data_IF_073758489267
#
_entry.id   IF_073758489267
#
_cell.length_a   1.000
_cell.length_b   1.000
_cell.length_c   1.000
_cell.angle_alpha   90.00
_cell.angle_beta   90.00
_cell.angle_gamma   90.00
#
_symmetry.space_group_name_H-M   'P 1'
#
loop_
_entity.id
_entity.type
_entity.pdbx_description
1 polymer ?
#
# COMPACT_ATOMS: atom_id res chain seq x y z
N UNK A 1 27.27 -14.64 -5.11
CA UNK A 1 26.79 -16.27 -5.25
C UNK A 1 27.78 -16.82 -4.48
N UNK A 2 29.29 -16.99 -5.64
CA UNK A 2 30.00 -17.75 -4.60
C UNK A 2 30.72 -18.10 -3.20
N UNK A 3 30.43 -16.93 -2.50
CA UNK A 3 30.92 -17.10 -1.13
C UNK A 3 29.56 -17.21 -0.82
N UNK A 4 28.09 -17.38 -0.87
CA UNK A 4 27.34 -18.21 -0.05
C UNK A 4 27.54 -19.51 -0.48
N UNK A 5 27.66 -19.98 -1.61
CA UNK A 5 28.29 -21.70 -1.96
C UNK A 5 29.05 -22.13 -0.68
N UNK A 6 29.99 -21.03 -0.04
CA UNK A 6 31.41 -21.62 0.49
C UNK A 6 30.50 -21.44 1.42
N UNK A 7 29.96 -20.67 2.25
CA UNK A 7 29.24 -20.60 3.37
C UNK A 7 28.12 -20.32 3.86
N UNK A 8 27.46 -21.47 3.84
CA UNK A 8 26.35 -22.12 4.23
C UNK A 8 25.39 -21.47 5.10
N UNK A 9 26.32 -21.31 6.54
CA UNK A 9 26.00 -20.92 8.14
C UNK A 9 25.96 -19.53 7.96
N UNK A 10 26.23 -18.72 7.22
CA UNK A 10 25.84 -17.03 7.21
C UNK A 10 24.64 -16.63 7.38
N UNK A 11 24.82 -15.67 8.63
CA UNK A 11 23.33 -15.10 8.47
C UNK A 11 23.02 -14.23 7.70
N UNK A 12 22.02 -14.68 6.81
CA UNK A 12 21.61 -13.68 5.70
C UNK A 12 21.17 -12.12 6.09
N UNK A 13 20.45 -11.66 6.98
CA UNK A 13 20.15 -10.97 7.38
C UNK A 13 21.46 -9.78 7.53
N UNK A 14 22.23 -10.46 8.30
CA UNK A 14 23.67 -9.57 8.55
C UNK A 14 24.35 -9.37 6.99
N UNK A 15 24.18 -10.27 6.27
CA UNK A 15 24.76 -10.10 5.17
C UNK A 15 24.01 -8.70 4.13
N UNK A 16 22.42 -8.93 3.92
CA UNK A 16 21.63 -7.98 3.16
C UNK A 16 21.83 -6.39 3.85
N UNK A 17 22.26 -6.39 5.51
CA UNK A 17 22.52 -5.31 6.15
C UNK A 17 23.73 -4.57 5.46
N UNK A 18 25.23 -5.69 5.93
CA UNK A 18 26.34 -5.38 5.12
C UNK A 18 26.15 -4.82 3.73
N UNK A 19 25.73 -5.19 2.70
CA UNK A 19 25.33 -4.77 1.27
C UNK A 19 24.73 -3.55 1.51
N UNK A 20 23.68 -3.20 1.87
CA UNK A 20 22.77 -1.96 2.20
C UNK A 20 23.72 -0.41 2.96
N UNK A 21 24.49 -1.19 4.02
CA UNK A 21 24.91 -0.09 4.45
C UNK A 21 26.45 -0.03 4.88
N UNK A 22 26.66 -0.66 4.20
CA UNK A 22 28.42 -0.91 4.96
C UNK A 22 28.97 -0.91 3.47
N UNK A 23 28.40 -0.57 2.41
CA UNK A 23 29.42 -0.87 0.53
C UNK A 23 28.28 0.74 0.23
N UNK A 24 28.88 1.33 -0.58
CA UNK A 24 28.44 2.56 -1.75
C UNK A 24 27.87 2.05 -2.65
N UNK A 25 26.76 2.90 -2.80
CA UNK A 25 25.97 2.89 -3.76
C UNK A 25 26.36 2.94 -5.45
N UNK A 26 26.47 1.52 -6.06
CA UNK A 26 27.45 2.40 -7.83
C UNK A 26 26.23 2.46 -8.34
N UNK A 27 26.26 2.68 -10.13
CA UNK A 27 25.57 3.05 -11.03
C UNK A 27 24.92 1.59 -11.59
N UNK A 28 25.77 0.34 -11.29
CA UNK A 28 25.22 -0.73 -11.70
C UNK A 28 24.80 -1.85 -10.31
N UNK A 29 23.51 -1.61 -10.81
CA UNK A 29 22.61 -1.85 -8.94
C UNK A 29 21.46 -3.36 -9.32
N UNK A 30 22.12 -4.11 -8.49
CA UNK A 30 20.86 -5.52 -8.52
C UNK A 30 20.82 -5.87 -7.16
N UNK A 31 19.35 -6.22 -6.86
CA UNK A 31 18.57 -5.93 -5.99
C UNK A 31 17.91 -7.44 -6.18
N UNK A 32 18.11 -8.25 -4.83
CA UNK A 32 17.01 -10.06 -4.88
C UNK A 32 16.40 -9.47 -4.09
N UNK A 33 14.71 -10.49 -3.62
CA UNK A 33 14.14 -10.66 -2.36
C UNK A 33 14.07 -12.37 -2.62
N UNK A 34 14.24 -12.23 -1.18
CA UNK A 34 14.83 -14.14 -1.24
C UNK A 34 14.65 -14.45 0.77
N UNK A 35 14.31 -15.49 1.18
CA UNK A 35 13.98 -15.87 2.23
C UNK A 35 15.00 -16.65 2.83
N UNK A 36 15.72 -17.26 1.91
CA UNK A 36 16.64 -18.09 2.59
C UNK A 36 18.42 -17.98 1.64
N UNK A 37 19.02 -19.15 1.91
CA UNK A 37 20.51 -18.99 1.46
C UNK A 37 20.54 -19.64 0.28
N UNK A 38 19.56 -20.34 0.17
CA UNK A 38 19.49 -21.49 -1.06
C UNK A 38 18.44 -20.41 -2.56
N UNK A 39 17.84 -20.22 -2.35
CA UNK A 39 16.96 -19.06 -3.01
C UNK A 39 17.70 -18.11 -3.14
N UNK A 40 18.99 -16.95 -2.18
CA UNK A 40 19.84 -16.61 -2.69
C UNK A 40 20.66 -16.85 -3.80
N UNK A 41 20.83 -18.13 -3.33
CA UNK A 41 22.12 -18.17 -4.38
C UNK A 41 21.42 -19.19 -5.53
N UNK A 42 19.97 -19.51 -5.80
CA UNK A 42 19.63 -19.83 -7.06
C UNK A 42 18.96 -18.60 -8.07
N UNK A 43 18.40 -17.34 -7.04
CA UNK A 43 18.18 -16.27 -8.10
C UNK A 43 19.71 -15.51 -7.98
N UNK A 44 20.56 -15.35 -7.81
CA UNK A 44 21.24 -14.38 -8.12
C UNK A 44 21.89 -14.65 -9.87
N UNK A 45 21.80 -15.41 -10.33
CA UNK A 45 22.36 -15.61 -11.50
C UNK A 45 20.67 -15.22 -12.64
N UNK A 46 19.82 -15.51 -11.67
CA UNK A 46 18.91 -15.67 -12.45
C UNK A 46 18.32 -14.06 -13.63
N UNK A 47 18.29 -13.68 -14.59
CA UNK A 47 17.81 -12.69 -14.61
C UNK A 47 16.66 -12.49 -14.94
N UNK A 48 15.73 -13.51 -15.44
CA UNK A 48 14.40 -13.45 -15.50
C UNK A 48 13.35 -13.57 -14.81
N UNK A 49 13.99 -13.60 -13.48
CA UNK A 49 13.07 -14.06 -12.33
C UNK A 49 12.56 -12.66 -11.32
N UNK A 50 10.85 -12.75 -11.58
CA UNK A 50 10.39 -11.22 -10.62
C UNK A 50 11.48 -10.69 -9.52
N UNK A 51 11.59 -11.78 -8.54
CA UNK A 51 12.99 -11.40 -7.52
C UNK A 51 13.64 -10.69 -7.60
N UNK A 52 14.08 -10.36 -8.71
CA UNK A 52 15.49 -9.82 -9.47
C UNK A 52 15.31 -8.72 -10.01
N UNK A 53 15.92 -7.74 -9.76
CA UNK A 53 16.04 -6.40 -10.41
C UNK A 53 17.12 -5.69 -10.91
N UNK A 54 17.79 -5.83 -11.43
CA UNK A 54 18.60 -4.80 -12.40
C UNK A 54 18.53 -3.68 -13.12
N UNK A 55 19.60 -3.28 -12.68
CA UNK A 55 19.27 -1.74 -13.41
C UNK A 55 20.66 -0.65 -13.73
N UNK A 56 20.37 -0.11 -14.14
CA UNK A 56 21.59 1.01 -13.97
C UNK A 56 20.86 2.64 -14.08
N UNK A 57 21.39 2.57 -12.62
CA UNK A 57 21.07 4.20 -11.71
C UNK A 57 21.91 4.94 -12.30
N UNK A 58 21.23 6.17 -12.58
CA UNK A 58 22.29 7.48 -12.57
C UNK A 58 22.42 7.91 -11.22
N UNK A 59 23.06 9.38 -10.97
CA UNK A 59 23.17 10.02 -9.93
C UNK A 59 22.42 10.80 -9.60
N UNK A 60 21.69 11.35 -10.61
CA UNK A 60 20.68 12.74 -10.21
C UNK A 60 19.33 11.44 -9.43
N UNK A 61 18.61 12.73 -8.11
CA UNK A 61 17.75 12.65 -7.11
C UNK A 61 16.40 12.16 -8.43
N UNK A 62 15.64 11.26 -8.17
CA UNK A 62 14.80 11.28 -8.89
C UNK A 62 13.17 12.04 -7.85
N UNK A 63 12.61 12.74 -8.27
CA UNK A 63 11.22 13.30 -7.67
C UNK A 63 10.80 11.94 -7.53
N UNK A 64 9.79 11.75 -6.29
CA UNK A 64 9.00 10.47 -6.00
C UNK A 64 7.66 10.80 -5.73
N UNK A 65 6.39 10.63 -6.43
CA UNK A 65 5.21 10.39 -6.28
C UNK A 65 4.33 9.90 -5.49
N UNK A 66 3.91 10.09 -4.51
CA UNK A 66 3.01 8.94 -4.62
C UNK A 66 1.46 9.07 -5.05
N UNK A 67 1.23 7.93 -5.37
CA UNK A 67 -0.58 7.70 -6.06
C UNK A 67 -1.08 6.89 -5.02
N UNK A 68 -2.08 7.19 -5.25
CA UNK A 68 -3.21 7.13 -3.45
C UNK A 68 -4.49 6.35 -5.28
N UNK A 69 -5.16 5.36 -5.12
CA UNK A 69 -5.86 4.49 -6.30
C UNK A 69 -7.39 4.58 -5.33
N UNK A 70 -8.13 4.85 -6.06
CA UNK A 70 -9.31 4.52 -5.94
C UNK A 70 -9.95 3.45 -5.41
N UNK A 71 -11.26 3.17 -5.31
CA UNK A 71 -12.00 1.97 -4.89
C UNK A 71 -12.08 1.00 -6.16
N UNK A 72 -12.08 -0.03 -6.02
CA UNK A 72 -11.93 -0.96 -6.71
C UNK A 72 -10.83 -2.09 -6.34
N UNK A 73 -9.74 -1.63 -5.67
CA UNK A 73 -8.41 -2.76 -5.53
C UNK A 73 -8.52 -3.38 -4.01
N UNK A 74 -9.55 -2.84 -3.19
CA UNK A 74 -9.65 -3.98 -1.97
C UNK A 74 -10.02 -4.93 -2.06
N UNK A 75 -9.66 -5.87 -0.68
CA UNK A 75 -9.59 -7.76 -0.83
C UNK A 75 -9.58 -7.33 0.76
N UNK A 76 -10.36 -8.42 1.76
CA UNK A 76 -10.07 -8.92 2.62
C UNK A 76 -8.66 -9.67 3.03
N UNK A 77 -8.28 -8.92 4.75
CA UNK A 77 -6.66 -9.24 5.01
C UNK A 77 -5.74 -8.50 3.78
N UNK A 78 -6.00 -7.41 3.27
CA UNK A 78 -5.67 -6.54 2.47
C UNK A 78 -4.18 -5.87 3.75
N UNK A 79 -2.85 -6.25 3.04
CA UNK A 79 -1.52 -6.04 3.77
C UNK A 79 -1.79 -7.04 5.22
N UNK A 80 -1.98 -8.40 5.43
CA UNK A 80 -2.44 -8.76 6.90
C UNK A 80 -0.96 -8.95 7.11
N UNK A 81 0.07 -9.61 6.28
CA UNK A 81 1.65 -9.86 6.12
C UNK A 81 2.24 -8.38 6.94
N UNK A 82 2.10 -7.25 6.45
CA UNK A 82 2.53 -6.30 7.06
C UNK A 82 2.35 -5.91 8.06
N UNK A 83 1.00 -6.04 8.90
CA UNK A 83 0.03 -5.58 9.72
C UNK A 83 0.73 -7.07 10.64
N UNK A 84 1.15 -8.04 10.61
CA UNK A 84 2.01 -8.71 11.51
C UNK A 84 3.39 -8.63 11.78
N UNK A 85 4.10 -7.86 10.91
CA UNK A 85 5.77 -7.83 10.49
C UNK A 85 6.15 -6.38 10.61
N UNK A 86 5.20 -5.67 10.10
CA UNK A 86 5.87 -4.07 10.29
C UNK A 86 5.38 -3.34 11.20
N UNK A 87 5.93 -3.16 12.10
CA UNK A 87 5.50 -2.37 13.09
C UNK A 87 4.68 -1.05 12.97
N UNK A 88 5.58 -0.40 12.11
CA UNK A 88 4.56 0.89 11.67
C UNK A 88 3.77 1.04 10.59
N UNK A 89 3.68 -0.10 10.10
CA UNK A 89 2.43 -0.11 9.59
C UNK A 89 1.26 -0.47 10.67
N UNK A 90 1.51 -1.71 11.23
CA UNK A 90 0.27 -1.62 12.70
C UNK A 90 0.17 -0.59 13.81
N UNK A 91 0.82 0.09 13.99
CA UNK A 91 0.74 0.84 14.81
C UNK A 91 0.06 2.32 14.05
N UNK A 92 -0.32 2.11 12.76
CA UNK A 92 -1.15 3.55 11.94
C UNK A 92 -2.09 2.59 11.54
N UNK A 93 -2.31 1.78 11.47
CA UNK A 93 -3.75 0.84 11.25
C UNK A 93 -4.38 0.74 12.73
N UNK A 94 -3.85 0.49 13.73
CA UNK A 94 -4.54 -0.07 14.74
C UNK A 94 -4.82 1.95 15.29
N UNK A 95 -4.00 2.61 14.93
CA UNK A 95 -4.64 4.56 15.18
C UNK A 95 -6.19 4.80 14.67
N UNK A 96 -6.08 4.25 13.22
CA UNK A 96 -6.88 4.64 12.47
C UNK A 96 -8.00 3.51 13.04
N UNK A 97 -8.08 3.02 13.08
CA UNK A 97 -9.24 1.56 13.69
C UNK A 97 -9.57 2.21 15.37
N UNK A 98 -9.14 2.61 15.59
CA UNK A 98 -9.50 3.23 16.88
C UNK A 98 -9.88 4.04 17.09
N UNK A 99 -9.65 5.36 15.86
CA UNK A 99 -10.35 6.76 15.70
C UNK A 99 -11.63 6.39 15.18
N UNK A 100 -11.81 5.30 14.14
CA UNK A 100 -13.11 5.09 13.43
C UNK A 100 -14.02 4.09 14.33
N UNK A 101 -13.37 3.23 15.24
CA UNK A 101 -14.35 2.71 16.54
C UNK A 101 -15.30 4.05 17.00
N UNK A 102 -14.31 5.17 17.93
CA UNK A 102 -14.91 6.01 18.72
C UNK A 102 -15.76 6.89 17.52
N UNK A 103 -16.02 6.74 16.34
CA UNK A 103 -16.89 7.60 15.02
C UNK A 103 -17.83 6.58 15.03
N UNK A 104 -17.79 5.54 14.79
CA UNK A 104 -18.81 4.59 14.20
C UNK A 104 -19.39 3.75 15.31
N UNK A 105 -18.98 3.05 16.00
CA UNK A 105 -18.76 2.22 17.36
C UNK A 105 -18.99 0.54 17.05
N UNK A 106 -18.30 0.28 15.72
CA UNK A 106 -17.78 -1.07 15.08
C UNK A 106 -16.50 -1.28 15.06
N UNK A 107 -16.07 -2.14 15.79
CA UNK A 107 -14.79 -2.97 15.31
C UNK A 107 -14.33 -2.97 14.14
N UNK A 108 -12.89 -1.82 13.76
CA UNK A 108 -12.63 -1.90 12.29
C UNK A 108 -11.12 -2.69 11.98
N UNK A 109 -11.05 -3.50 13.48
CA UNK A 109 -10.12 -4.40 13.02
C UNK A 109 -10.93 -6.20 12.64
N UNK A 110 -11.80 -5.87 12.79
CA UNK A 110 -12.31 -7.05 12.33
C UNK A 110 -13.01 -6.73 10.92
N UNK A 111 -13.54 -5.67 10.83
CA UNK A 111 -13.95 -5.15 9.48
C UNK A 111 -12.47 -5.75 7.86
N UNK A 112 -11.19 -5.37 8.61
CA UNK A 112 -10.47 -5.23 8.30
C UNK A 112 -9.47 -6.69 8.07
N UNK A 113 -9.25 -7.64 9.20
CA UNK A 113 -8.82 -8.49 9.78
C UNK A 113 -9.15 -9.54 10.26
N UNK A 114 -10.55 -9.97 9.31
CA UNK A 114 -11.68 -10.62 9.93
C UNK A 114 -10.83 -12.41 10.64
N UNK A 115 -11.23 -13.00 11.64
CA UNK A 115 -10.74 -13.95 12.30
C UNK A 115 -11.65 -15.37 11.89
N UNK A 116 -12.96 -15.09 11.38
CA UNK A 116 -13.55 -15.83 10.39
C UNK A 116 -13.79 -16.22 9.41
N UNK A 117 -13.03 -16.45 8.01
CA UNK A 117 -13.10 -16.19 6.53
C UNK A 117 -14.89 -16.41 6.41
N UNK A 118 -15.78 -16.46 6.51
CA UNK A 118 -17.51 -16.64 6.00
C UNK A 118 -17.38 -15.76 4.80
N UNK A 119 -18.20 -16.37 3.66
CA UNK A 119 -18.74 -15.88 3.11
C UNK A 119 -19.01 -14.43 2.77
N UNK A 120 -19.92 -14.15 3.69
CA UNK A 120 -20.28 -12.97 3.95
C UNK A 120 -19.52 -11.71 4.33
N UNK A 121 -17.98 -12.06 5.00
CA UNK A 121 -17.43 -11.05 5.26
C UNK A 121 -16.55 -10.69 4.51
N UNK A 122 -16.37 -11.55 3.12
CA UNK A 122 -15.68 -11.31 2.09
C UNK A 122 -16.52 -10.35 1.03
N UNK A 123 -18.09 -10.40 1.21
CA UNK A 123 -19.26 -9.24 0.61
C UNK A 123 -19.29 -7.92 1.30
N UNK A 124 -18.59 -8.10 2.37
CA UNK A 124 -19.23 -6.20 3.50
C UNK A 124 -18.07 -5.65 3.12
N UNK A 125 -16.58 -6.18 2.63
CA UNK A 125 -15.18 -5.27 2.73
C UNK A 125 -15.72 -4.19 0.83
N UNK A 126 -16.76 -5.15 0.35
CA UNK A 126 -17.00 -4.54 -1.11
C UNK A 126 -18.27 -3.49 -1.02
N UNK A 127 -18.74 -3.47 0.16
CA UNK A 127 -19.96 -2.08 0.93
C UNK A 127 -19.35 -0.68 0.81
N UNK A 128 -19.60 0.02 0.29
CA UNK A 128 -18.94 1.43 0.18
C UNK A 128 -18.68 1.87 0.98
N UNK A 129 -19.62 1.70 2.30
CA UNK A 129 -19.24 1.87 4.03
C UNK A 129 -18.24 1.45 4.27
N UNK A 130 -17.68 0.41 4.41
CA UNK A 130 -16.43 -0.06 4.62
C UNK A 130 -15.74 -0.20 3.65
N UNK A 131 -15.78 -0.25 2.39
CA UNK A 131 -14.27 0.20 1.29
C UNK A 131 -13.65 1.42 1.37
N UNK A 132 -14.52 2.05 1.23
CA UNK A 132 -13.52 3.52 1.64
C UNK A 132 -12.51 3.96 2.60
N UNK A 133 -13.39 3.40 3.97
CA UNK A 133 -12.21 4.06 5.22
C UNK A 133 -11.71 2.75 5.64
N UNK A 134 -11.46 1.54 4.54
CA UNK A 134 -10.76 0.22 4.64
C UNK A 134 -9.58 0.94 3.67
N UNK A 135 -9.90 1.40 2.58
CA UNK A 135 -8.88 1.29 1.92
C UNK A 135 -7.98 3.29 2.19
N UNK A 136 -8.58 4.14 2.91
CA UNK A 136 -7.90 4.93 3.61
C UNK A 136 -7.32 4.23 4.71
N UNK A 137 -7.23 3.78 5.50
CA UNK A 137 -6.48 2.86 6.63
C UNK A 137 -5.36 2.47 6.10
N UNK A 138 -5.16 1.56 4.90
CA UNK A 138 -4.00 0.93 4.28
C UNK A 138 -3.37 1.34 3.43
N UNK A 139 -3.84 2.65 2.62
CA UNK A 139 -2.79 3.80 2.00
C UNK A 139 -2.12 4.56 2.64
N UNK A 140 -2.39 5.38 3.62
CA UNK A 140 -2.45 6.03 4.62
C UNK A 140 -1.25 5.14 5.75
N UNK A 141 -0.98 4.01 5.95
CA UNK A 141 -0.30 3.06 6.94
C UNK A 141 0.75 2.85 6.23
N UNK A 142 0.48 2.33 5.17
CA UNK A 142 1.49 1.79 3.80
C UNK A 142 2.35 3.38 3.64
N UNK A 143 1.87 4.92 3.57
CA UNK A 143 2.39 5.43 2.90
C UNK A 143 3.55 6.05 4.58
N UNK A 144 2.65 6.37 5.72
CA UNK A 144 3.50 6.28 6.91
C UNK A 144 4.78 5.44 6.57
N UNK A 145 4.84 4.13 6.90
CA UNK A 145 5.66 2.93 6.61
C UNK A 145 6.95 3.02 5.55
N UNK A 146 6.35 3.72 4.44
CA UNK A 146 7.28 3.93 3.17
C UNK A 146 8.05 5.12 3.80
N UNK A 147 7.53 6.01 4.30
CA UNK A 147 8.02 7.29 5.14
C UNK A 147 8.94 7.42 6.06
N UNK A 148 8.92 5.88 6.67
CA UNK A 148 9.51 5.74 7.52
C UNK A 148 11.18 5.11 7.12
N UNK A 149 11.41 4.20 6.30
CA UNK A 149 12.26 3.73 5.62
C UNK A 149 12.66 4.65 5.17
N UNK A 150 12.65 5.82 4.70
CA UNK A 150 13.32 7.24 4.07
C UNK A 150 12.66 7.30 2.45
N UNK A 151 11.82 6.94 2.12
CA UNK A 151 10.77 7.09 1.15
C UNK A 151 9.75 8.56 0.84
N UNK A 152 10.53 9.27 1.04
CA UNK A 152 9.32 10.74 1.08
C UNK A 152 8.83 10.96 -0.10
N UNK A 153 7.77 11.35 -0.53
CA UNK A 153 7.32 11.97 -1.85
C UNK A 153 7.59 13.54 -1.98
N UNK A 154 7.87 13.65 -3.41
CA UNK A 154 8.45 15.28 -3.88
C UNK A 154 6.50 15.61 -4.03
N UNK A 155 6.03 14.75 -4.09
CA UNK A 155 4.40 15.05 -4.76
C UNK A 155 3.54 13.91 -4.49
N UNK A 156 2.20 14.35 -4.91
CA UNK A 156 1.18 13.22 -4.52
C UNK A 156 -0.19 13.80 -5.05
N UNK A 157 -0.54 11.92 -5.65
CA UNK A 157 -2.07 12.24 -6.33
C UNK A 157 -2.86 11.45 -5.79
N UNK A 158 -3.86 11.55 -5.54
CA UNK A 158 -5.16 10.64 -5.56
C UNK A 158 -6.13 10.84 -6.37
N UNK A 159 -6.77 9.25 -7.25
CA UNK A 159 -8.29 9.03 -7.87
C UNK A 159 -9.13 9.04 -6.63
N UNK A 160 -9.99 9.76 -6.48
CA UNK A 160 -11.18 9.94 -5.79
C UNK A 160 -11.35 8.90 -4.23
N UNK A 161 -10.90 8.84 -3.75
CA UNK A 161 -10.91 7.93 -2.63
C UNK A 161 -9.65 8.67 -2.04
N UNK A 162 -8.84 7.72 -2.94
CA UNK A 162 -6.77 8.38 -2.32
C UNK A 162 -7.00 9.61 -2.36
N UNK A 163 -7.68 10.86 -2.79
CA UNK A 163 -7.11 12.22 -2.76
C UNK A 163 -7.18 12.67 -1.30
N UNK A 164 -8.20 11.88 -0.35
CA UNK A 164 -8.37 12.42 0.69
C UNK A 164 -7.30 12.00 1.55
N UNK A 165 -6.45 10.87 1.31
CA UNK A 165 -5.44 10.11 1.77
C UNK A 165 -4.31 10.95 1.71
N UNK A 166 -3.40 11.80 0.15
CA UNK A 166 -2.68 12.45 -0.24
C UNK A 166 -3.16 13.74 0.77
N UNK A 167 -4.41 14.12 0.75
CA UNK A 167 -4.98 15.67 1.87
C UNK A 167 -4.22 15.40 2.92
N UNK A 168 -5.06 14.22 3.83
CA UNK A 168 -4.43 14.01 5.28
C UNK A 168 -3.07 14.03 5.35
N UNK A 169 -2.10 13.11 4.47
CA UNK A 169 -0.77 13.34 4.30
C UNK A 169 0.43 14.34 3.85
N UNK A 170 -0.73 15.41 3.05
CA UNK A 170 -0.12 17.06 3.18
C UNK A 170 -0.59 17.66 4.20
N UNK A 171 -1.03 17.64 5.63
CA UNK A 171 -1.66 18.15 6.40
C UNK A 171 -3.09 19.09 5.95
N UNK A 172 -3.36 18.86 5.12
CA UNK A 172 -4.82 20.15 5.06
C UNK A 172 -5.65 19.32 6.28
N UNK A 173 -6.31 18.32 6.27
CA UNK A 173 -6.96 18.03 7.95
C UNK A 173 -5.82 17.28 8.51
N UNK A 174 -6.51 17.01 9.67
CA UNK A 174 -5.83 16.02 10.66
C UNK A 174 -5.85 14.68 10.73
N UNK A 175 -5.61 13.67 10.73
CA UNK A 175 -5.85 11.89 11.16
C UNK A 175 -7.75 11.60 11.10
N UNK A 176 -7.57 12.45 12.52
CA UNK A 176 -8.88 12.07 12.74
C UNK A 176 -10.22 12.93 12.13
N UNK A 177 -10.01 14.18 11.69
CA UNK A 177 -10.80 14.62 10.53
C UNK A 177 -11.00 14.17 9.11
N UNK A 178 -9.92 13.29 8.71
CA UNK A 178 -9.90 12.76 7.50
C UNK A 178 -10.50 11.42 7.31
N UNK A 179 -10.86 10.37 8.69
CA UNK A 179 -11.49 9.23 8.73
C UNK A 179 -13.15 9.61 9.51
N UNK A 180 -13.27 10.68 9.83
CA UNK A 180 -14.45 11.31 9.96
C UNK A 180 -15.23 11.77 8.30
N UNK A 181 -14.07 12.37 7.47
CA UNK A 181 -14.88 12.67 6.23
C UNK A 181 -14.88 11.37 5.61
N UNK A 182 -14.15 11.05 5.75
CA UNK A 182 -14.29 9.85 4.64
C UNK A 182 -15.61 8.66 4.96
N UNK A 183 -15.69 7.85 6.27
CA UNK A 183 -16.89 7.77 7.20
C UNK A 183 -18.16 8.18 6.74
N UNK A 184 -17.98 9.31 6.49
CA UNK A 184 -19.35 10.22 6.55
C UNK A 184 -19.56 10.56 5.48
N UNK A 185 -18.44 10.32 4.23
CA UNK A 185 -19.11 10.11 2.48
C UNK A 185 -19.22 8.84 2.60
N UNK A 186 -18.83 7.56 2.73
CA UNK A 186 -19.09 6.37 2.89
C UNK A 186 -20.07 5.91 2.79
N UNK A 187 -20.41 6.53 4.19
CA UNK A 187 -22.23 6.24 4.85
C UNK A 187 -23.42 7.00 3.68
N UNK A 188 -22.93 8.29 3.29
CA UNK A 188 -23.95 8.87 2.41
C UNK A 188 -23.89 8.26 1.31
N UNK A 189 -22.99 8.01 0.47
CA UNK A 189 -23.11 7.12 -0.80
C UNK A 189 -23.71 5.75 -0.60
N UNK A 190 -22.97 4.93 0.30
CA UNK A 190 -24.59 3.82 0.60
C UNK A 190 -25.92 3.74 0.79
N UNK A 191 -26.20 4.89 1.23
CA UNK A 191 -27.26 4.99 1.51
C UNK A 191 -28.21 5.40 0.06
N UNK A 192 -27.66 6.06 -1.25
CA UNK A 192 -28.06 6.30 -2.34
C UNK A 192 -28.29 5.19 -3.21
N UNK A 193 -29.45 5.35 -4.10
CA UNK A 193 -29.67 4.41 -5.27
C UNK A 193 -28.81 3.59 -5.93
N UNK A 194 -28.37 2.60 -6.28
CA UNK A 194 -27.54 2.12 -6.93
C UNK A 194 -27.84 2.66 -8.44
N UNK A 195 -26.33 2.79 -8.73
CA UNK A 195 -25.93 3.49 -9.85
C UNK A 195 -25.30 2.22 -10.86
N UNK A 196 -24.86 3.02 -12.19
CA UNK A 196 -23.17 2.22 -12.67
C UNK A 196 -22.44 3.11 -13.42
N UNK A 197 -21.65 2.53 -13.66
CA UNK A 197 -20.05 3.22 -13.88
C UNK A 197 -19.66 2.16 -15.11
N UNK A 198 -19.26 2.84 -16.12
CA UNK A 198 -18.59 2.08 -17.28
C UNK A 198 -17.15 2.90 -17.54
N UNK A 199 -16.60 2.08 -18.27
CA UNK A 199 -14.78 2.48 -18.64
C UNK A 199 -15.29 2.50 -19.95
N UNK A 200 -14.54 3.56 -21.11
CA UNK A 200 -14.97 3.75 -21.97
C UNK A 200 -13.71 4.00 -22.83
N UNK A 201 -12.97 3.87 -23.31
CA UNK A 201 -11.75 3.43 -24.26
C UNK A 201 -11.76 4.87 -25.44
N UNK A 202 -12.23 5.98 -24.86
CA UNK A 202 -12.17 7.35 -25.71
C UNK A 202 -11.60 8.51 -25.01
N UNK A 203 -11.44 9.66 -25.86
CA UNK A 203 -11.14 10.80 -25.11
C UNK A 203 -12.55 11.79 -24.25
N UNK A 204 -12.10 12.72 -23.19
CA UNK A 204 -13.44 13.05 -23.10
C UNK A 204 -14.24 13.97 -24.19
N UNK A 205 -13.68 14.66 -25.52
CA UNK A 205 -14.13 14.91 -26.34
C UNK A 205 -14.76 14.61 -27.27
N UNK A 206 -14.53 13.32 -27.35
CA UNK A 206 -15.54 12.41 -28.03
C UNK A 206 -16.95 11.93 -27.34
N UNK A 207 -16.75 11.98 -25.78
CA UNK A 207 -18.01 11.07 -24.73
C UNK A 207 -19.09 12.34 -24.63
N UNK A 208 -18.43 13.88 -24.78
CA UNK A 208 -19.18 14.65 -24.28
C UNK A 208 -20.25 14.80 -25.06
N UNK A 209 -20.13 14.63 -26.48
CA UNK A 209 -21.27 14.89 -27.07
C UNK A 209 -22.71 14.04 -27.23
N UNK A 210 -22.53 12.82 -26.56
CA UNK A 210 -22.97 11.12 -26.21
C UNK A 210 -23.67 11.20 -24.76
N UNK A 211 -23.27 12.28 -23.93
CA UNK A 211 -24.06 12.57 -22.36
C UNK A 211 -25.11 13.23 -22.65
N UNK A 212 -26.39 12.78 -22.38
CA UNK A 212 -27.90 13.26 -22.28
C UNK A 212 -27.70 14.54 -21.45
#
# INVERSE_FOLDING_TARGET
AEYLNHNNNVNLADVAYTLLNGRKNLKYRRALVVSDIEEAKQEFFNQNSAKVQTNICDDGSKQIIFMFPGQGAQYVNMGLDLYKEEKRFRDEVNLCCEILEDISGIDWKEVLYPKDLDVRMRDDINQTSNTQPAIFIFEYSLAKTLMEWGIYPDGMIGHSIGEYVAACLAGVFSLKQALQLVYERATLMQQLPKGSMISVIASENEILPLMN
#
